data_IF_984725540797
#
_entry.id   IF_984725540797
#
_cell.length_a   1.000
_cell.length_b   1.000
_cell.length_c   1.000
_cell.angle_alpha   90.00
_cell.angle_beta   90.00
_cell.angle_gamma   90.00
#
_symmetry.space_group_name_H-M   'P 1'
#
loop_
_entity.id
_entity.type
_entity.pdbx_description
1 polymer ?
#
# COMPACT_ATOMS: atom_id res chain seq x y z
N UNK A 1 -8.49 -18.51 -0.07
CA UNK A 1 -9.73 -17.40 -1.12
C UNK A 1 -9.17 -16.17 -1.11
N UNK A 2 -9.04 -15.64 0.03
CA UNK A 2 -9.29 -13.88 0.06
C UNK A 2 -7.73 -13.51 -0.40
N UNK A 3 -7.04 -14.24 0.02
CA UNK A 3 -5.54 -13.94 -1.12
C UNK A 3 -5.75 -13.92 -2.46
N UNK A 4 -6.09 -14.57 -3.38
CA UNK A 4 -6.00 -14.72 -4.67
C UNK A 4 -7.19 -13.92 -5.08
N UNK A 5 -7.96 -13.22 -4.43
CA UNK A 5 -9.10 -12.13 -4.44
C UNK A 5 -8.29 -11.01 -4.56
N UNK A 6 -7.66 -10.48 -3.67
CA UNK A 6 -6.91 -9.30 -3.50
C UNK A 6 -5.78 -9.43 -4.77
N UNK A 7 -4.84 -10.21 -4.89
CA UNK A 7 -4.35 -10.45 -5.86
C UNK A 7 -5.21 -9.55 -7.10
N UNK A 8 -5.79 -10.43 -7.40
CA UNK A 8 -6.67 -9.76 -9.04
C UNK A 8 -6.89 -8.89 -8.48
N UNK A 9 -7.63 -8.33 -8.16
CA UNK A 9 -8.15 -6.78 -8.24
C UNK A 9 -7.20 -5.81 -7.80
N UNK A 10 -6.09 -5.73 -7.42
CA UNK A 10 -4.56 -5.05 -7.17
C UNK A 10 -4.21 -4.97 -8.73
N UNK A 11 -4.26 -6.25 -9.48
CA UNK A 11 -4.02 -6.20 -10.77
C UNK A 11 -4.61 -5.79 -11.68
N UNK A 12 -6.15 -5.58 -11.65
CA UNK A 12 -7.67 -4.86 -12.33
C UNK A 12 -7.84 -3.45 -11.98
N UNK A 13 -6.40 -3.21 -10.79
CA UNK A 13 -6.46 -1.42 -10.73
C UNK A 13 -5.34 -1.22 -11.27
N UNK A 14 -4.25 -1.89 -11.55
CA UNK A 14 -2.80 -1.56 -12.28
C UNK A 14 -3.50 -0.83 -13.72
N UNK A 15 -4.17 -1.38 -14.25
CA UNK A 15 -4.57 -1.51 -15.40
C UNK A 15 -5.52 -0.02 -15.88
N UNK A 16 -5.74 0.36 -14.83
CA UNK A 16 -6.42 1.88 -14.38
C UNK A 16 -5.55 2.67 -14.60
N UNK A 17 -4.18 3.07 -14.06
CA UNK A 17 -3.18 3.79 -13.96
C UNK A 17 -2.79 4.03 -15.39
N UNK A 18 -3.46 3.42 -16.38
CA UNK A 18 -2.49 3.91 -17.81
C UNK A 18 -2.97 5.26 -18.15
N UNK A 19 -3.25 6.07 -17.67
CA UNK A 19 -4.18 7.58 -18.04
C UNK A 19 -3.39 8.42 -17.66
N UNK A 20 -3.54 10.10 -17.64
CA UNK A 20 -2.95 11.05 -17.46
C UNK A 20 -3.65 12.02 -16.01
N UNK A 21 -3.48 11.84 -15.26
CA UNK A 21 -4.10 12.26 -14.06
C UNK A 21 -3.81 13.77 -13.54
N UNK A 22 -4.74 14.51 -12.87
CA UNK A 22 -4.90 15.36 -12.59
C UNK A 22 -4.43 15.46 -10.84
N UNK A 23 -3.27 16.48 -10.65
CA UNK A 23 -3.19 16.36 -8.94
C UNK A 23 -3.54 17.47 -8.38
N UNK A 24 -4.14 17.22 -7.35
CA UNK A 24 -4.58 18.39 -5.86
C UNK A 24 -4.13 18.35 -5.16
N UNK A 25 -4.11 19.12 -4.24
CA UNK A 25 -3.16 19.87 -2.82
C UNK A 25 -4.51 19.58 -1.62
N UNK A 26 -4.50 18.56 -0.80
CA UNK A 26 -5.16 17.65 0.30
C UNK A 26 -4.84 18.73 1.20
N UNK A 27 -5.61 19.65 1.74
CA UNK A 27 -6.05 20.40 2.80
C UNK A 27 -4.61 21.00 3.85
N UNK A 28 -3.37 20.59 3.84
CA UNK A 28 -2.33 20.58 4.30
C UNK A 28 -0.90 20.97 3.31
N UNK A 29 0.11 21.47 3.70
CA UNK A 29 1.13 22.04 3.04
C UNK A 29 1.97 20.82 2.48
N UNK A 30 1.81 20.38 1.41
CA UNK A 30 2.43 19.03 0.82
C UNK A 30 2.26 17.78 1.02
N UNK A 31 0.65 17.77 1.52
CA UNK A 31 -0.18 16.82 1.06
C UNK A 31 -0.83 16.68 -0.53
N UNK A 32 -1.14 15.48 -1.13
CA UNK A 32 -1.25 15.66 -2.66
C UNK A 32 -1.89 14.65 -2.37
N UNK A 33 -3.25 14.84 -3.32
CA UNK A 33 -4.29 13.42 -3.75
C UNK A 33 -4.64 13.77 -5.69
N UNK A 34 -4.12 12.47 -5.99
CA UNK A 34 -4.36 12.54 -7.68
C UNK A 34 -5.67 12.26 -7.92
N UNK A 35 -6.46 12.32 -8.92
CA UNK A 35 -7.72 11.88 -9.36
C UNK A 35 -7.20 9.82 -9.56
N UNK A 36 -6.11 9.51 -9.47
CA UNK A 36 -5.74 8.18 -9.68
C UNK A 36 -5.88 7.33 -8.25
N UNK A 37 -5.88 8.04 -7.30
CA UNK A 37 -5.76 7.92 -6.03
C UNK A 37 -7.59 7.28 -5.69
N UNK A 38 -8.55 8.57 -6.34
CA UNK A 38 -9.75 8.36 -5.68
C UNK A 38 -10.44 7.15 -6.62
N UNK A 39 -9.99 7.30 -8.06
CA UNK A 39 -10.16 6.04 -9.09
C UNK A 39 -9.75 4.53 -8.68
N UNK A 40 -8.86 4.49 -8.19
CA UNK A 40 -7.99 3.35 -7.88
C UNK A 40 -9.02 2.87 -6.63
N UNK A 41 -8.88 3.78 -5.25
CA UNK A 41 -9.79 3.50 -4.19
C UNK A 41 -11.10 2.71 -4.78
N UNK A 42 -11.93 3.78 -4.86
CA UNK A 42 -13.63 3.56 -5.86
C UNK A 42 -13.50 1.76 -6.03
N UNK A 43 -12.92 1.62 -7.33
CA UNK A 43 -12.67 0.44 -7.76
C UNK A 43 -12.38 -0.54 -6.95
N UNK A 44 -11.53 -0.40 -5.64
CA UNK A 44 -11.37 -1.63 -4.95
C UNK A 44 -11.87 -1.99 -3.97
N UNK A 45 -12.65 -0.55 -3.53
CA UNK A 45 -13.65 -0.74 -2.43
C UNK A 45 -15.25 -1.46 -3.29
N UNK A 46 -15.69 -1.09 -4.75
CA UNK A 46 -16.80 -1.69 -5.37
C UNK A 46 -16.20 -3.60 -5.21
N UNK A 47 -15.02 -3.34 -5.89
CA UNK A 47 -14.77 -5.30 -5.82
C UNK A 47 -15.08 -5.74 -4.48
N UNK A 48 -14.46 -5.25 -3.80
CA UNK A 48 -14.90 -5.81 -1.98
C UNK A 48 -15.93 -5.80 -1.78
N UNK A 49 -17.01 -5.05 -1.48
CA UNK A 49 -18.42 -4.65 -1.39
C UNK A 49 -19.18 -5.71 -2.16
N UNK A 50 -18.62 -6.01 -2.88
CA UNK A 50 -19.24 -6.98 -3.98
C UNK A 50 -18.94 -8.37 -3.27
N UNK A 51 -18.10 -8.68 -3.49
CA UNK A 51 -17.25 -10.24 -2.95
C UNK A 51 -17.90 -10.25 -1.19
N UNK A 52 -17.43 -9.46 -1.20
CA UNK A 52 -17.17 -9.69 1.27
C UNK A 52 -18.10 -8.10 1.49
N UNK A 53 -19.26 -8.40 1.40
CA UNK A 53 -20.33 -6.77 2.09
C UNK A 53 -20.27 -7.06 3.73
N UNK A 54 -20.09 -8.06 4.34
CA UNK A 54 -19.69 -8.07 5.85
C UNK A 54 -18.55 -7.79 6.35
N UNK A 55 -17.62 -7.16 5.24
CA UNK A 55 -16.19 -6.42 6.23
C UNK A 55 -15.78 -5.38 6.16
N UNK A 56 -15.17 -4.77 6.81
CA UNK A 56 -15.46 -3.64 7.06
C UNK A 56 -14.06 -2.89 6.17
N UNK A 57 -14.27 -1.79 5.58
CA UNK A 57 -13.45 -1.41 4.55
C UNK A 57 -12.74 0.44 5.27
N UNK A 58 -11.19 -0.12 5.15
CA UNK A 58 -10.70 1.14 5.93
C UNK A 58 -9.92 1.67 4.92
N UNK A 59 -10.17 3.02 4.58
CA UNK A 59 -9.39 3.22 3.48
C UNK A 59 -8.83 4.84 3.05
N UNK A 60 -7.81 5.26 2.80
CA UNK A 60 -6.75 6.61 2.82
C UNK A 60 -7.88 7.81 2.59
N UNK A 61 -8.26 7.52 1.27
CA UNK A 61 -9.60 8.80 0.91
C UNK A 61 -10.89 8.44 0.95
N UNK A 62 -11.15 7.36 0.79
CA UNK A 62 -13.18 7.59 1.58
C UNK A 62 -13.26 7.16 2.88
N UNK A 63 -12.63 6.24 3.32
CA UNK A 63 -12.87 5.88 5.20
C UNK A 63 -12.06 5.98 6.02
N UNK A 64 -10.78 7.26 5.99
CA UNK A 64 -9.83 7.26 6.75
C UNK A 64 -9.93 7.04 8.29
N UNK A 65 -11.30 7.43 8.73
CA UNK A 65 -11.21 7.39 10.26
C UNK A 65 -11.94 5.97 11.01
N UNK A 66 -12.59 5.44 9.36
CA UNK A 66 -12.74 3.47 9.98
C UNK A 66 -12.24 2.82 10.87
N UNK A 67 -12.18 2.12 12.01
CA UNK A 67 -12.35 1.62 13.34
C UNK A 67 -11.76 0.28 12.52
N UNK A 68 -10.64 0.13 12.73
CA UNK A 68 -9.81 -1.34 12.18
C UNK A 68 -11.13 -2.41 13.20
N UNK A 69 -11.57 -3.29 12.25
CA UNK A 69 -12.14 -4.14 12.95
C UNK A 69 -11.56 -5.89 12.78
N UNK A 70 -11.96 -7.16 13.59
CA UNK A 70 -11.84 -8.32 13.00
C UNK A 70 -11.61 -8.42 11.62
N UNK A 71 -12.87 -8.19 10.60
CA UNK A 71 -12.94 -8.54 9.88
C UNK A 71 -12.78 -7.05 8.75
N UNK A 72 -11.66 -7.07 7.81
CA UNK A 72 -11.36 -5.82 7.13
C UNK A 72 -10.67 -6.04 6.11
N UNK A 73 -10.68 -5.28 5.16
CA UNK A 73 -9.82 -4.58 4.35
C UNK A 73 -9.51 -3.45 4.88
N UNK A 74 -7.92 -3.45 4.47
CA UNK A 74 -7.11 -1.97 4.50
C UNK A 74 -6.52 -1.69 2.99
N UNK A 75 -6.42 -0.59 2.62
CA UNK A 75 -6.28 0.33 1.54
C UNK A 75 -5.80 1.28 1.54
N UNK A 76 -4.19 1.30 0.69
CA UNK A 76 -3.66 2.92 0.06
C UNK A 76 -3.78 2.49 -1.22
N UNK A 77 -4.66 3.43 -1.98
CA UNK A 77 -4.91 3.45 -3.26
C UNK A 77 -3.33 3.57 -4.27
N UNK A 78 -2.71 4.98 -3.74
CA UNK A 78 -1.10 5.15 -4.12
C UNK A 78 -0.35 5.64 -2.98
N UNK A 79 0.16 4.45 -2.42
CA UNK A 79 1.01 4.82 -1.31
C UNK A 79 1.77 5.87 -1.84
N UNK A 80 2.69 6.77 -1.78
CA UNK A 80 3.75 7.36 -2.44
C UNK A 80 3.35 8.46 -3.71
N UNK A 81 1.80 8.97 -3.26
CA UNK A 81 1.22 10.36 -4.17
C UNK A 81 2.12 10.98 -4.63
N UNK A 82 3.15 11.67 -3.92
CA UNK A 82 4.11 13.22 -4.26
C UNK A 82 5.21 12.12 -5.26
N UNK A 83 5.47 11.10 -5.41
CA UNK A 83 6.54 10.07 -6.26
C UNK A 83 5.94 9.81 -7.66
N UNK A 84 4.69 9.84 -7.58
CA UNK A 84 3.40 9.23 -8.80
C UNK A 84 3.36 10.91 -9.19
N UNK A 85 2.65 11.30 -8.86
CA UNK A 85 2.87 12.78 -9.17
C UNK A 85 3.97 13.63 -10.09
N UNK A 86 4.89 13.46 -9.31
CA UNK A 86 6.26 13.72 -10.09
C UNK A 86 6.66 12.65 -10.84
N UNK A 87 6.30 11.68 -11.57
CA UNK A 87 6.66 10.29 -12.20
C UNK A 87 7.92 9.30 -11.71
N UNK A 88 8.37 10.03 -10.55
CA UNK A 88 9.06 8.64 -10.06
C UNK A 88 8.60 7.67 -9.70
N UNK A 89 9.15 6.54 -9.85
CA UNK A 89 8.92 5.11 -9.86
C UNK A 89 8.62 4.18 -8.59
N UNK A 90 8.88 5.08 -7.17
CA UNK A 90 8.50 4.23 -6.30
C UNK A 90 6.83 4.95 -5.43
N UNK A 91 6.00 4.50 -5.86
CA UNK A 91 5.01 4.15 -5.22
C UNK A 91 4.28 3.06 -5.52
N UNK A 92 3.17 2.90 -5.25
CA UNK A 92 2.21 1.12 -4.85
C UNK A 92 0.89 1.56 -4.90
N UNK A 93 0.06 0.56 -5.47
CA UNK A 93 -1.15 -0.05 -4.86
C UNK A 93 -1.05 -0.83 -3.71
N UNK A 94 -1.82 -0.91 -2.16
CA UNK A 94 -1.63 -1.53 -1.16
C UNK A 94 -2.90 -2.23 -0.89
N UNK A 95 -3.25 -3.40 -0.71
CA UNK A 95 -4.35 -3.46 0.08
C UNK A 95 -4.20 -5.02 0.70
N UNK A 96 -4.36 -4.93 1.88
CA UNK A 96 -4.35 -6.00 2.84
C UNK A 96 -5.82 -7.00 3.55
N UNK A 97 -5.87 -7.87 3.82
CA UNK A 97 -6.97 -8.31 4.14
C UNK A 97 -6.67 -9.15 5.64
N UNK A 98 -8.09 -8.48 6.73
CA UNK A 98 -7.84 -9.10 8.24
C UNK A 98 -9.01 -9.90 8.32
N UNK A 99 -9.18 -10.77 8.82
CA UNK A 99 -10.13 -11.70 9.05
C UNK A 99 -9.80 -12.18 10.62
N UNK A 100 -11.03 -12.32 11.83
CA UNK A 100 -10.58 -12.78 12.66
C UNK A 100 -9.60 -12.21 13.67
N UNK A 101 -9.46 -10.84 13.48
CA UNK A 101 -8.69 -10.26 14.18
C UNK A 101 -6.86 -10.36 13.66
N UNK A 102 -6.80 -11.38 12.60
CA UNK A 102 -5.54 -11.46 11.88
C UNK A 102 -5.20 -11.34 10.70
N UNK A 103 -3.88 -10.60 10.03
CA UNK A 103 -4.00 -10.27 8.79
C UNK A 103 -3.39 -11.30 8.07
N UNK A 104 -4.18 -11.85 6.94
CA UNK A 104 -4.26 -13.36 6.53
C UNK A 104 -3.64 -12.96 5.11
N UNK A 105 -3.54 -12.12 4.76
CA UNK A 105 -2.83 -11.99 3.17
C UNK A 105 -2.94 -10.28 2.87
N UNK A 106 -1.75 -10.08 2.17
CA UNK A 106 -1.66 -8.54 2.02
C UNK A 106 -0.81 -8.43 0.49
N UNK A 107 -1.37 -7.46 -0.33
CA UNK A 107 -0.51 -7.14 -1.45
C UNK A 107 0.42 -5.78 -1.45
N UNK A 108 0.98 -5.81 -2.11
CA UNK A 108 1.55 -4.28 -2.37
C UNK A 108 2.46 -4.27 -4.11
N UNK A 109 1.62 -3.50 -4.67
CA UNK A 109 2.15 -3.31 -6.00
C UNK A 109 2.69 -2.20 -6.54
N UNK A 110 4.10 -2.29 -6.94
CA UNK A 110 4.89 -1.50 -7.65
C UNK A 110 4.90 -0.95 -9.17
N UNK A 111 3.86 -0.88 -9.97
CA UNK A 111 3.77 -1.17 -11.13
C UNK A 111 4.98 -0.63 -12.24
N UNK A 112 5.68 0.58 -11.64
CA UNK A 112 6.44 1.48 -12.63
C UNK A 112 7.53 0.49 -12.39
N UNK A 113 8.06 -0.08 -11.56
CA UNK A 113 9.41 -1.06 -11.05
C UNK A 113 8.65 -2.48 -11.34
N UNK A 114 7.92 -2.66 -12.05
CA UNK A 114 7.12 -3.88 -12.43
C UNK A 114 7.25 -4.96 -11.39
N UNK A 115 6.94 -4.67 -10.02
CA UNK A 115 7.10 -5.74 -8.69
C UNK A 115 5.79 -5.78 -7.94
N UNK A 116 5.67 -6.79 -8.16
CA UNK A 116 4.14 -7.40 -7.20
C UNK A 116 4.45 -8.66 -6.03
N UNK A 117 4.44 -7.98 -4.37
CA UNK A 117 4.49 -8.13 -3.61
C UNK A 117 3.27 -8.98 -3.38
N UNK A 118 3.58 -10.22 -2.41
CA UNK A 118 2.20 -10.90 -2.15
C UNK A 118 2.84 -11.43 -1.25
N UNK A 119 2.08 -11.63 0.51
CA UNK A 119 2.21 -12.57 1.62
C UNK A 119 1.00 -12.69 2.30
N UNK A 120 1.18 -14.38 2.91
CA UNK A 120 0.31 -14.82 3.53
C UNK A 120 0.95 -15.95 4.30
N UNK A 121 0.06 -16.83 4.86
CA UNK A 121 0.62 -17.59 5.85
C UNK A 121 1.66 -18.74 5.34
N UNK A 122 2.11 -19.03 3.92
CA UNK A 122 2.78 -19.54 3.16
C UNK A 122 3.90 -18.96 3.63
N UNK A 123 3.72 -17.69 3.33
CA UNK A 123 4.93 -16.66 3.39
C UNK A 123 4.96 -15.27 2.78
N UNK A 124 6.31 -14.77 2.41
CA UNK A 124 6.59 -13.88 1.44
C UNK A 124 6.57 -13.94 -0.17
N UNK A 125 6.65 -13.45 -1.25
CA UNK A 125 6.48 -13.39 -2.49
C UNK A 125 6.76 -12.11 -3.08
N UNK A 126 8.11 -12.32 -4.16
CA UNK A 126 7.81 -11.12 -5.38
C UNK A 126 7.42 -11.93 -6.75
N UNK A 127 6.99 -11.17 -7.71
CA UNK A 127 6.32 -11.58 -8.82
C UNK A 127 6.31 -13.01 -8.94
N UNK A 128 5.20 -14.34 -7.54
CA UNK A 128 5.08 -15.23 -7.73
C UNK A 128 6.90 -16.47 -7.10
N UNK A 129 7.59 -15.56 -6.90
CA UNK A 129 9.12 -16.11 -6.73
C UNK A 129 8.77 -16.14 -4.90
N UNK A 130 9.31 -16.97 -3.78
CA UNK A 130 9.25 -17.15 -2.83
C UNK A 130 10.60 -15.95 -2.48
N UNK A 131 10.21 -15.38 -1.19
CA UNK A 131 11.42 -14.14 -0.93
C UNK A 131 11.54 -13.99 0.97
N UNK A 132 12.57 -13.77 1.32
CA UNK A 132 12.45 -13.82 2.76
C UNK A 132 13.92 -12.71 3.23
N UNK A 133 13.98 -11.83 4.28
CA UNK A 133 14.31 -11.32 4.35
C UNK A 133 16.23 -11.41 4.43
N UNK A 134 17.10 -10.68 4.16
CA UNK A 134 18.46 -11.13 4.05
C UNK A 134 18.80 -10.92 5.96
N UNK A 135 19.84 -12.19 6.58
CA UNK A 135 20.31 -12.28 7.50
C UNK A 135 21.45 -10.72 7.47
N UNK A 136 21.61 -10.03 8.48
CA UNK A 136 22.24 -8.87 8.14
C UNK A 136 22.73 -9.30 9.68
N UNK A 137 24.52 -9.61 10.07
CA UNK A 137 24.72 -9.85 11.43
C UNK A 137 24.92 -8.83 11.46
N UNK A 138 25.50 -7.77 11.44
CA UNK A 138 25.92 -6.49 11.67
C UNK A 138 24.65 -4.66 11.71
N UNK A 139 24.48 -4.30 12.64
CA UNK A 139 23.58 -2.89 11.68
C UNK A 139 24.87 -1.68 11.32
N UNK A 140 25.70 -1.88 11.51
CA UNK A 140 26.76 -1.03 11.15
C UNK A 140 26.53 -0.72 9.12
N UNK A 141 25.67 -1.96 8.52
CA UNK A 141 25.77 -1.75 7.12
C UNK A 141 24.34 -1.69 6.11
N UNK A 142 23.67 -1.19 7.48
CA UNK A 142 22.04 -0.65 7.09
C UNK A 142 22.05 0.49 6.24
N UNK A 143 21.07 0.45 5.67
CA UNK A 143 20.81 1.92 4.67
C UNK A 143 19.57 2.14 5.05
N UNK A 144 18.78 3.07 5.57
CA UNK A 144 17.47 3.41 5.07
C UNK A 144 17.03 4.83 4.11
N UNK A 145 16.17 4.92 3.94
CA UNK A 145 15.50 5.73 2.80
C UNK A 145 13.83 5.76 4.08
N UNK A 146 14.14 7.58 4.04
CA UNK A 146 13.28 8.55 5.06
C UNK A 146 12.66 8.94 4.91
N UNK A 147 11.00 8.71 4.68
CA UNK A 147 10.26 9.63 4.10
C UNK A 147 9.87 10.97 5.22
N UNK A 148 9.76 11.78 5.13
CA UNK A 148 9.05 13.56 6.43
C UNK A 148 10.87 14.28 6.63
N UNK A 149 10.71 14.46 7.72
CA UNK A 149 11.35 15.15 8.01
C UNK A 149 12.88 14.61 8.74
N UNK A 150 13.69 15.12 7.46
CA UNK A 150 14.75 14.24 7.62
C UNK A 150 15.82 14.44 9.25
N UNK A 151 15.88 15.63 9.29
CA UNK A 151 16.49 16.44 10.73
C UNK A 151 15.68 15.52 12.25
N UNK A 152 14.36 15.59 11.91
CA UNK A 152 13.60 14.52 13.04
C UNK A 152 14.00 13.11 12.81
N UNK A 153 14.01 12.48 11.95
CA UNK A 153 15.03 11.52 11.74
C UNK A 153 15.80 10.62 12.09
N UNK A 154 17.08 11.68 11.73
CA UNK A 154 18.33 11.72 11.77
C UNK A 154 18.76 11.57 13.58
N UNK A 155 18.12 12.94 14.59
CA UNK A 155 17.68 13.36 15.82
C UNK A 155 17.51 12.09 16.47
N UNK A 156 16.28 11.03 16.41
CA UNK A 156 16.23 10.14 16.69
C UNK A 156 16.69 8.79 16.52
N UNK A 157 17.57 8.30 15.67
CA UNK A 157 18.68 7.39 15.44
C UNK A 157 20.08 8.09 16.42
N UNK A 158 20.19 9.10 16.68
CA UNK A 158 21.58 9.17 17.09
C UNK A 158 20.73 8.95 18.99
N UNK A 159 19.91 9.05 19.54
CA UNK A 159 19.43 8.81 20.34
C UNK A 159 19.31 6.99 20.74
N UNK A 160 19.60 5.98 19.46
CA UNK A 160 19.48 4.61 19.71
C UNK A 160 21.33 4.01 19.44
N UNK A 161 21.74 5.07 18.85
CA UNK A 161 23.06 4.32 18.82
C UNK A 161 24.14 4.24 19.60
#
# INVERSE_FOLDING_TARGET
MEGKFIQRIVREAEELLSRDFAVYAKGSEGDLVTDADYLVERFLIEKIQAEYPDFAIISEEFNPDAAISENCFIIDPIDGTKNFANGLPLWGIQVACRKNGETIASVISMPALKEFYFANESGAYLNGEKISVREVPVLNAFYAVIGGDVIEAATRMQKYG
#
